data_IF_125649469121
#
_entry.id   IF_125649469121
#
_cell.length_a   1.000
_cell.length_b   1.000
_cell.length_c   1.000
_cell.angle_alpha   90.00
_cell.angle_beta   90.00
_cell.angle_gamma   90.00
#
_symmetry.space_group_name_H-M   'P 1'
#
loop_
_entity.id
_entity.type
_entity.pdbx_description
1 polymer ?
#
# COMPACT_ATOMS: atom_id res chain seq x y z
N UNK A 1 -1.06 20.98 -2.22
CA UNK A 1 -0.15 19.78 -2.42
C UNK A 1 -0.57 18.38 -3.64
N UNK A 2 0.11 18.76 -4.48
CA UNK A 2 -0.24 18.05 -5.16
C UNK A 2 0.29 16.24 -4.77
N UNK A 3 -0.56 14.93 -5.10
CA UNK A 3 0.08 13.78 -4.49
C UNK A 3 2.05 13.33 -5.18
N UNK A 4 1.65 13.47 -6.54
CA UNK A 4 3.13 13.37 -6.94
C UNK A 4 4.25 14.33 -5.93
N UNK A 5 3.91 14.96 -5.09
CA UNK A 5 4.97 15.67 -4.37
C UNK A 5 5.29 15.54 -3.20
N UNK A 6 4.15 14.59 -2.16
CA UNK A 6 3.68 14.19 -1.07
C UNK A 6 4.02 12.29 -1.04
N UNK A 7 4.21 11.61 -2.32
CA UNK A 7 4.27 10.21 -2.30
C UNK A 7 5.62 9.81 -2.17
N UNK A 8 5.83 8.93 -1.25
CA UNK A 8 7.07 7.84 -1.36
C UNK A 8 6.79 7.21 -2.83
N UNK A 9 8.05 7.59 -3.83
CA UNK A 9 8.29 6.61 -4.95
C UNK A 9 8.78 6.06 -4.79
N UNK A 10 8.50 4.75 -6.05
CA UNK A 10 9.14 3.58 -6.48
C UNK A 10 8.99 2.84 -5.35
N UNK A 11 7.33 2.82 -4.54
CA UNK A 11 7.46 1.68 -3.34
C UNK A 11 7.82 0.19 -3.41
N UNK A 12 7.81 -0.47 -2.69
CA UNK A 12 8.10 -2.15 -2.66
C UNK A 12 6.77 -2.24 -3.29
N UNK A 13 6.78 -3.22 -3.97
CA UNK A 13 5.01 -3.98 -4.14
C UNK A 13 5.35 -5.86 -4.06
N UNK A 14 4.31 -6.32 -4.11
CA UNK A 14 4.39 -7.65 -4.90
C UNK A 14 3.56 -7.74 -5.43
N UNK A 15 3.41 -8.95 -6.28
CA UNK A 15 2.80 -9.93 -7.58
C UNK A 15 1.41 -10.52 -6.64
N UNK A 16 0.76 -10.54 -7.54
CA UNK A 16 -0.42 -11.02 -7.17
C UNK A 16 -0.18 -12.63 -6.78
N UNK A 17 0.40 -13.07 -7.41
CA UNK A 17 0.77 -14.29 -7.28
C UNK A 17 1.60 -14.71 -5.57
N UNK A 18 2.34 -13.72 -5.10
CA UNK A 18 3.43 -13.88 -4.16
C UNK A 18 2.14 -14.18 -2.71
N UNK A 19 3.10 -15.43 -2.03
CA UNK A 19 2.20 -16.17 -1.31
C UNK A 19 1.79 -15.16 0.55
N UNK A 20 1.50 -15.22 1.40
CA UNK A 20 0.86 -14.61 2.42
C UNK A 20 2.09 -14.58 3.31
N UNK A 21 2.85 -15.91 2.95
CA UNK A 21 4.32 -16.53 3.76
C UNK A 21 5.48 -15.23 3.74
N UNK A 22 5.48 -15.06 1.42
CA UNK A 22 6.49 -14.10 1.47
C UNK A 22 6.30 -13.02 1.56
N UNK A 23 5.22 -12.31 1.82
CA UNK A 23 4.66 -11.15 1.97
C UNK A 23 4.60 -10.87 3.25
N UNK A 24 4.51 -11.65 3.96
CA UNK A 24 4.95 -11.70 5.49
C UNK A 24 5.86 -12.06 5.80
N UNK A 25 7.74 -12.34 5.23
CA UNK A 25 9.15 -12.10 5.24
C UNK A 25 9.04 -10.91 5.04
N UNK A 26 8.53 -10.32 3.44
CA UNK A 26 9.45 -8.98 2.97
C UNK A 26 8.87 -8.02 4.19
N UNK A 27 7.74 -8.27 4.53
CA UNK A 27 7.16 -6.97 5.69
C UNK A 27 8.22 -7.10 6.99
N UNK A 28 8.26 -8.33 7.73
CA UNK A 28 9.32 -8.54 8.63
C UNK A 28 11.01 -7.83 8.18
N UNK A 29 11.20 -8.31 6.85
CA UNK A 29 12.84 -7.81 6.49
C UNK A 29 12.78 -5.84 6.39
N UNK A 30 12.38 -6.13 5.83
CA UNK A 30 11.70 -3.94 5.16
C UNK A 30 11.06 -3.45 6.08
N UNK A 31 10.68 -3.81 7.28
CA UNK A 31 9.84 -3.40 8.64
C UNK A 31 8.77 -2.28 7.57
N UNK A 32 8.01 -3.00 7.06
CA UNK A 32 6.62 -2.76 6.45
C UNK A 32 5.29 -3.39 6.78
N UNK A 33 4.19 -2.56 7.20
CA UNK A 33 2.67 -3.20 7.13
C UNK A 33 2.33 -2.89 6.22
N UNK A 34 2.10 -2.17 5.19
CA UNK A 34 1.25 -2.33 4.36
C UNK A 34 2.40 -2.12 2.83
N UNK A 35 1.97 -3.24 1.84
CA UNK A 35 1.97 -2.75 0.49
C UNK A 35 1.33 -3.27 -1.20
N UNK A 36 1.17 -2.22 -1.88
CA UNK A 36 0.41 -2.31 -3.14
C UNK A 36 0.88 -4.05 -3.52
N UNK A 37 -0.60 -4.06 -4.02
CA UNK A 37 0.07 -5.71 -4.90
C UNK A 37 -0.10 -5.34 -6.45
N UNK A 38 0.73 -5.74 -7.08
CA UNK A 38 0.22 -5.84 -8.59
C UNK A 38 -0.13 -6.83 -9.35
N UNK A 39 -0.66 -6.51 -10.46
CA UNK A 39 -0.60 -8.03 -11.81
C UNK A 39 1.13 -8.96 -11.38
N UNK A 40 1.96 -8.20 -12.06
CA UNK A 40 3.64 -8.67 -12.31
C UNK A 40 4.43 -7.61 -12.24
N UNK A 41 5.90 -7.63 -11.43
CA UNK A 41 6.82 -7.20 -11.70
C UNK A 41 6.74 -5.90 -12.50
N UNK A 42 6.69 -6.14 -13.63
CA UNK A 42 7.54 -5.62 -15.06
C UNK A 42 6.48 -4.15 -14.99
N UNK A 43 5.08 -4.64 -14.98
CA UNK A 43 3.94 -3.51 -15.54
C UNK A 43 3.20 -2.39 -14.60
N UNK A 44 3.63 -3.55 -13.24
CA UNK A 44 3.13 -3.05 -11.85
C UNK A 44 1.42 -2.29 -11.51
N UNK A 45 0.63 -2.88 -12.37
CA UNK A 45 -0.60 -2.38 -12.54
C UNK A 45 -1.30 -2.59 -10.80
N UNK A 46 -1.69 -1.68 -10.39
CA UNK A 46 -2.62 -2.18 -8.90
C UNK A 46 -4.08 -2.90 -9.20
N UNK A 47 -3.79 -3.69 -8.48
CA UNK A 47 -4.62 -4.70 -7.76
C UNK A 47 -5.84 -4.21 -6.23
N UNK A 48 -5.11 -3.95 -5.74
CA UNK A 48 -5.12 -3.62 -4.34
C UNK A 48 -4.01 -3.37 -3.32
N UNK A 49 -4.24 -3.50 -2.02
CA UNK A 49 -3.20 -3.36 -0.88
C UNK A 49 -3.32 -4.67 -0.12
N UNK A 50 -2.04 -4.98 0.53
CA UNK A 50 -2.21 -6.02 1.48
C UNK A 50 -1.54 -5.11 2.87
N UNK A 51 -1.85 -5.55 4.15
CA UNK A 51 -1.31 -5.58 5.13
C UNK A 51 -1.20 -6.70 5.98
N UNK A 52 -0.11 -6.13 7.22
CA UNK A 52 0.06 -7.29 7.86
C UNK A 52 -1.17 -7.97 8.69
N UNK A 53 -2.25 -7.01 9.03
CA UNK A 53 -3.73 -7.06 9.77
C UNK A 53 -4.46 -8.37 8.81
N UNK A 54 -4.28 -8.12 7.72
CA UNK A 54 -4.85 -8.46 6.34
C UNK A 54 -4.56 -10.08 6.12
N UNK A 55 -3.25 -10.09 6.49
CA UNK A 55 -2.97 -11.45 6.68
C UNK A 55 -3.09 -12.33 7.82
N UNK A 56 -3.19 -11.63 9.24
CA UNK A 56 -3.33 -12.30 10.40
C UNK A 56 -5.02 -12.16 9.89
N UNK A 57 -6.17 -12.00 9.99
CA UNK A 57 -7.25 -11.75 9.99
C UNK A 57 -8.09 -12.50 8.31
N UNK A 58 -7.74 -12.30 7.34
CA UNK A 58 -8.37 -12.83 6.44
C UNK A 58 -7.44 -14.20 5.61
N UNK A 59 -6.00 -14.39 6.35
CA UNK A 59 -5.23 -15.60 5.94
C UNK A 59 -5.38 -16.76 7.34
N UNK A 60 -4.11 -16.60 8.14
CA UNK A 60 -4.54 -17.23 9.33
C UNK A 60 -5.45 -17.02 10.24
N UNK A 61 -6.05 -16.29 10.36
CA UNK A 61 -7.52 -16.03 11.28
C UNK A 61 -8.54 -16.91 10.99
N UNK A 62 -9.00 -17.10 9.44
CA UNK A 62 -9.58 -17.98 8.79
C UNK A 62 -9.30 -19.83 8.65
N UNK A 63 -8.34 -19.94 9.28
CA UNK A 63 -7.62 -21.37 9.26
C UNK A 63 -6.83 -21.51 7.68
N UNK A 64 -6.34 -20.48 6.71
CA UNK A 64 -5.91 -20.66 5.78
C UNK A 64 -4.29 -20.81 6.23
N UNK A 65 -3.37 -21.61 5.50
CA UNK A 65 -2.23 -22.21 5.23
C UNK A 65 -1.46 -20.12 4.91
N UNK A 66 -0.57 -19.81 4.87
CA UNK A 66 0.00 -18.45 4.66
C UNK A 66 0.79 -18.96 3.24
N UNK A 67 1.02 -20.25 3.33
CA UNK A 67 2.37 -20.68 2.28
C UNK A 67 1.82 -20.85 0.81
N UNK A 68 0.01 -21.09 1.27
CA UNK A 68 -1.05 -22.00 0.31
C UNK A 68 -1.64 -20.70 -0.68
N UNK A 69 -2.26 -19.52 0.24
CA UNK A 69 -2.41 -18.75 -0.33
C UNK A 69 -2.06 -17.49 -1.38
N UNK A 70 -2.17 -17.44 -2.39
CA UNK A 70 -2.00 -15.97 -2.77
C UNK A 70 -2.30 -14.52 -2.04
N UNK A 71 -1.86 -13.23 -2.01
CA UNK A 71 -1.95 -12.30 -1.74
C UNK A 71 -2.89 -11.38 -2.34
N UNK A 72 -3.28 -12.18 -3.85
CA UNK A 72 -4.74 -11.18 -4.32
C UNK A 72 -6.21 -11.55 -4.15
N UNK A 73 -5.51 -13.27 -3.28
CA UNK A 73 -7.37 -13.36 -2.54
C UNK A 73 -7.73 -12.59 -1.47
N UNK A 74 -6.74 -12.02 -0.70
CA UNK A 74 -6.82 -11.56 0.68
C UNK A 74 -6.85 -10.05 0.91
N UNK A 75 -6.19 -9.63 -0.57
CA UNK A 75 -5.69 -7.87 -0.30
C UNK A 75 -7.29 -7.18 -1.05
N UNK A 76 -6.84 -6.16 -0.13
CA UNK A 76 -8.09 -5.35 0.12
C UNK A 76 -8.35 -4.11 -1.67
N UNK A 77 -9.54 -4.03 -2.07
CA UNK A 77 -9.56 -3.00 -3.73
C UNK A 77 -10.23 -2.16 -2.96
N UNK A 78 -10.74 -1.42 -1.84
CA UNK A 78 -11.37 -0.47 -1.45
C UNK A 78 -9.68 0.64 -1.01
N UNK A 79 -9.14 0.40 -0.92
CA UNK A 79 -7.86 1.19 -0.88
C UNK A 79 -7.92 2.89 -1.67
N UNK A 80 -8.08 4.27 -0.92
CA UNK A 80 -7.97 5.35 -2.13
C UNK A 80 -7.23 5.07 -3.22
N UNK A 81 -7.07 5.45 -4.31
CA UNK A 81 -6.08 5.81 -5.15
C UNK A 81 -6.27 6.84 -5.93
N UNK A 82 -5.33 7.58 -6.20
CA UNK A 82 -5.27 9.03 -6.92
C UNK A 82 -3.97 8.68 -8.11
N UNK A 83 -4.14 9.87 -8.47
CA UNK A 83 -3.39 10.41 -9.92
C UNK A 83 -2.09 11.55 -9.30
N UNK A 84 -0.83 11.42 -9.75
CA UNK A 84 0.19 11.98 -9.70
C UNK A 84 -0.40 13.80 -9.42
N UNK A 85 -1.30 13.96 -10.29
CA UNK A 85 -1.65 15.44 -10.36
C UNK A 85 -2.70 15.74 -9.21
N UNK A 86 -3.49 14.96 -8.59
CA UNK A 86 -4.61 15.18 -7.65
C UNK A 86 -4.12 16.34 -6.48
N UNK A 87 -4.68 17.15 -6.53
CA UNK A 87 -4.56 17.89 -5.19
C UNK A 87 -4.66 17.31 -3.84
N UNK A 88 -4.13 17.13 -2.96
CA UNK A 88 -4.28 16.82 -1.17
C UNK A 88 -4.28 17.91 -0.73
N UNK A 89 -5.37 18.20 -0.23
CA UNK A 89 -6.22 19.59 0.80
C UNK A 89 -5.66 19.45 1.72
N UNK A 90 -4.60 20.23 2.92
CA UNK A 90 -4.49 20.42 3.94
C UNK A 90 -3.81 18.92 4.45
N UNK A 91 -2.83 18.30 3.27
CA UNK A 91 -2.44 17.67 3.92
C UNK A 91 -0.61 17.99 4.18
N UNK A 92 -0.38 17.29 5.56
CA UNK A 92 0.93 17.48 5.72
C UNK A 92 1.68 16.26 6.09
N UNK A 93 3.21 16.44 5.90
CA UNK A 93 3.76 15.44 5.89
C UNK A 93 3.59 15.04 7.47
N UNK A 94 3.65 13.61 7.64
CA UNK A 94 3.90 13.32 9.22
C UNK A 94 5.56 13.79 9.65
N UNK A 95 5.86 14.35 10.66
CA UNK A 95 7.11 14.65 10.58
C UNK A 95 8.12 13.40 11.15
N UNK A 96 7.76 12.24 10.42
CA UNK A 96 8.61 11.27 11.03
C UNK A 96 8.34 9.98 9.64
N UNK A 97 8.48 10.45 8.81
CA UNK A 97 8.38 9.30 7.74
C UNK A 97 10.13 9.00 7.70
N UNK A 98 10.37 8.68 8.79
CA UNK A 98 11.89 7.72 8.92
C UNK A 98 11.23 6.10 7.90
N UNK A 99 11.83 5.92 7.23
CA UNK A 99 11.79 4.56 6.64
C UNK A 99 11.87 3.31 7.73
N UNK A 100 12.70 3.58 8.44
CA UNK A 100 12.58 2.71 9.35
C UNK A 100 11.14 2.92 10.77
N UNK A 101 10.32 3.74 10.46
CA UNK A 101 8.91 3.52 11.23
C UNK A 101 8.04 2.47 10.71
N UNK A 102 7.98 1.56 12.04
CA UNK A 102 6.78 0.88 11.75
C UNK A 102 5.65 0.94 11.95
N UNK A 103 4.81 2.36 11.85
CA UNK A 103 3.53 2.84 12.19
C UNK A 103 3.09 3.62 10.78
N UNK A 104 3.69 3.67 9.54
CA UNK A 104 3.81 4.42 8.64
C UNK A 104 3.17 3.53 7.78
N UNK A 105 1.54 3.56 7.75
CA UNK A 105 0.08 2.43 7.29
C UNK A 105 0.27 3.52 5.58
N UNK A 106 0.51 2.62 4.81
CA UNK A 106 0.65 3.26 3.61
C UNK A 106 -0.80 3.38 3.13
N UNK A 107 -1.98 4.33 2.99
CA UNK A 107 -3.51 4.50 2.54
C UNK A 107 -3.82 4.58 1.21
N UNK A 108 -2.88 5.76 0.73
CA UNK A 108 -3.49 6.11 -0.32
C UNK A 108 -2.64 5.73 -1.44
N UNK A 109 -2.72 5.01 -2.82
CA UNK A 109 -1.65 4.84 -3.76
C UNK A 109 -1.87 5.34 -5.24
N UNK A 110 -0.28 6.14 -5.20
CA UNK A 110 -0.69 6.78 -6.59
C UNK A 110 -0.49 5.95 -7.61
N UNK A 111 -1.31 6.20 -8.73
CA UNK A 111 -1.38 5.40 -10.15
C UNK A 111 -0.86 6.51 -11.39
N UNK A 112 -0.64 5.56 -12.41
CA UNK A 112 -0.79 6.74 -13.82
C UNK A 112 -2.14 6.32 -14.31
N UNK A 113 -2.21 6.50 -15.49
CA UNK A 113 -3.40 6.27 -16.58
C UNK A 113 -3.30 4.99 -16.90
N UNK A 114 -2.43 4.38 -16.76
CA UNK A 114 -2.52 2.87 -17.43
C UNK A 114 -2.50 1.67 -15.96
N UNK A 115 -2.56 2.78 -14.49
CA UNK A 115 -2.92 1.87 -13.33
C UNK A 115 -1.55 1.23 -12.70
N UNK A 116 -0.44 1.68 -13.09
CA UNK A 116 0.55 1.19 -12.58
C UNK A 116 0.97 2.52 -11.47
N UNK A 117 1.42 1.49 -10.29
CA UNK A 117 1.60 2.41 -9.03
C UNK A 117 2.75 2.98 -9.22
N UNK A 118 2.85 4.17 -9.01
CA UNK A 118 4.22 5.33 -8.70
C UNK A 118 4.44 5.58 -7.92
N UNK A 119 3.53 5.73 -6.28
CA UNK A 119 3.78 5.67 -5.40
C UNK A 119 2.76 5.50 -4.47
N UNK A 120 3.05 5.93 -3.00
CA UNK A 120 1.98 5.59 -1.96
C UNK A 120 2.36 6.86 -0.83
N UNK A 121 1.10 7.30 -0.25
CA UNK A 121 0.69 8.21 0.69
C UNK A 121 0.44 7.62 2.22
N UNK A 122 1.25 8.20 2.83
CA UNK A 122 1.01 7.53 4.61
C UNK A 122 -0.36 8.07 4.83
N UNK A 123 -1.00 7.67 5.49
CA UNK A 123 -2.17 7.30 6.29
C UNK A 123 -2.69 8.66 6.75
N UNK A 124 -4.21 9.12 6.25
CA UNK A 124 -4.54 10.20 6.31
C UNK A 124 -4.92 10.73 7.92
N UNK A 125 -5.14 9.07 8.96
CA UNK A 125 -5.70 9.47 10.43
C UNK A 125 -4.56 10.03 11.08
N UNK A 126 -3.29 10.34 10.81
CA UNK A 126 -2.28 11.18 11.53
C UNK A 126 -2.31 12.99 11.02
N UNK A 127 -3.08 13.10 10.08
CA UNK A 127 -3.71 14.49 9.34
C UNK A 127 -5.18 14.82 9.68
N UNK A 128 -5.79 15.56 10.89
CA UNK A 128 -7.33 15.25 10.55
C UNK A 128 -7.16 16.51 9.35
N UNK A 129 -8.54 16.35 8.78
CA UNK A 129 -8.54 16.92 8.29
C UNK A 129 -8.62 17.14 6.14
N UNK A 130 -7.78 15.77 5.71
CA UNK A 130 -7.32 15.45 4.12
C UNK A 130 -8.45 15.63 3.99
N UNK A 131 -8.51 16.48 2.86
CA UNK A 131 -9.63 16.13 1.73
C UNK A 131 -9.28 15.68 0.36
N UNK A 132 -9.24 14.34 0.12
CA UNK A 132 -8.71 14.25 -1.23
C UNK A 132 -9.84 14.83 -2.47
N UNK A 133 -9.33 15.83 -3.49
CA UNK A 133 -10.08 16.29 -4.32
C UNK A 133 -10.09 15.26 -5.28
N UNK A 134 -11.40 15.46 -5.95
CA UNK A 134 -11.91 13.91 -7.26
C UNK A 134 -11.21 14.65 -8.39
#
# INVERSE_FOLDING_TARGET
MRASEVMIADPIVVAAGATSSEVAALMRTKNISVVPVVDNPKDRRYLGTISDRDIVTRCVGLGHDPGDCAVQDHARTDTPVVKPETELKGYKLPKQLDPGDHHVRATIVVIDGDKRVLGFIPHPEEVPGIIIAP
#
